data_IF_532623730176
#
_entry.id   IF_532623730176
#
_cell.length_a   1.000
_cell.length_b   1.000
_cell.length_c   1.000
_cell.angle_alpha   90.00
_cell.angle_beta   90.00
_cell.angle_gamma   90.00
#
_symmetry.space_group_name_H-M   'P 1'
#
loop_
_entity.id
_entity.type
_entity.pdbx_description
1 polymer ?
#
# COMPACT_ATOMS: atom_id res chain seq x y z
N UNK A 1 13.18 7.33 -3.01
CA UNK A 1 14.00 7.20 -3.75
C UNK A 1 15.18 7.60 -3.21
N UNK A 2 15.89 8.69 -2.72
CA UNK A 2 16.59 9.14 -1.64
C UNK A 2 16.94 9.09 -0.49
N UNK A 3 15.56 8.33 -0.13
CA UNK A 3 16.01 7.88 1.30
C UNK A 3 16.65 6.89 1.49
N UNK A 4 16.41 5.64 0.78
CA UNK A 4 16.75 4.19 0.93
C UNK A 4 18.73 4.58 1.13
N UNK A 5 19.07 5.30 -0.45
CA UNK A 5 20.59 5.37 -0.28
C UNK A 5 21.23 5.92 0.32
N UNK A 6 20.30 7.24 0.92
CA UNK A 6 21.07 8.22 2.21
C UNK A 6 21.65 7.63 3.59
N UNK A 7 21.35 6.56 3.66
CA UNK A 7 21.77 5.84 4.75
C UNK A 7 23.24 4.75 4.96
N UNK A 8 23.63 5.01 3.62
CA UNK A 8 24.96 4.21 3.25
C UNK A 8 26.57 4.46 3.16
N UNK A 9 27.32 4.36 3.91
CA UNK A 9 28.48 5.41 3.43
C UNK A 9 28.96 4.89 2.16
N UNK A 10 29.21 6.08 1.66
CA UNK A 10 30.54 5.90 0.10
C UNK A 10 31.91 5.36 -0.27
N UNK A 11 32.26 4.43 -0.87
CA UNK A 11 33.65 3.61 -0.94
C UNK A 11 34.13 4.23 -2.34
N UNK A 12 35.40 3.86 -1.81
CA UNK A 12 36.72 4.74 -2.96
C UNK A 12 36.38 4.40 -4.24
N UNK A 13 35.37 3.36 -4.99
CA UNK A 13 35.00 2.20 -6.25
C UNK A 13 33.96 2.80 -7.50
N UNK A 14 33.16 3.58 -6.71
CA UNK A 14 31.59 3.94 -7.41
C UNK A 14 30.46 2.56 -6.63
N UNK A 15 30.81 2.53 -5.47
CA UNK A 15 30.00 1.20 -4.71
C UNK A 15 29.57 1.82 -3.62
N UNK A 16 28.53 1.35 -3.26
CA UNK A 16 27.73 1.17 -1.96
C UNK A 16 28.17 -0.15 -1.26
N UNK A 17 28.53 0.28 0.53
CA UNK A 17 29.12 -0.83 1.33
C UNK A 17 27.37 -1.45 2.06
N UNK A 18 27.12 -2.72 1.74
CA UNK A 18 26.12 -2.96 2.07
C UNK A 18 26.39 -4.40 3.46
N UNK A 19 26.11 -4.17 4.70
CA UNK A 19 26.67 -5.45 5.41
C UNK A 19 27.86 -5.89 5.13
N UNK A 20 28.87 -5.41 4.26
CA UNK A 20 30.64 -6.03 3.81
C UNK A 20 30.28 -5.72 2.35
N UNK A 21 28.98 -6.04 2.01
CA UNK A 21 29.33 -6.70 0.10
C UNK A 21 29.19 -4.77 -0.54
N UNK A 22 29.89 -4.92 -1.47
CA UNK A 22 30.12 -4.16 -2.49
C UNK A 22 28.55 -4.08 -3.48
N UNK A 23 28.00 -2.95 -3.81
CA UNK A 23 26.86 -3.06 -4.62
C UNK A 23 27.27 -1.87 -5.55
N UNK A 24 27.32 -2.01 -6.93
CA UNK A 24 27.92 -0.89 -8.16
C UNK A 24 26.77 0.22 -7.72
N UNK A 25 27.10 1.31 -8.39
CA UNK A 25 26.81 2.33 -8.56
C UNK A 25 25.52 2.52 -9.35
N UNK A 26 24.00 3.13 -9.45
CA UNK A 26 23.29 3.03 -10.15
C UNK A 26 22.20 1.43 -9.93
N UNK A 27 22.51 0.68 -9.50
CA UNK A 27 22.19 -0.53 -8.51
C UNK A 27 21.28 -0.26 -7.69
N UNK A 28 20.57 -1.49 -7.24
CA UNK A 28 19.73 -1.33 -5.90
C UNK A 28 20.21 -2.88 -5.44
N UNK A 29 20.27 -2.96 -4.14
CA UNK A 29 20.80 -3.93 -3.53
C UNK A 29 19.80 -5.00 -3.20
N UNK A 30 20.21 -6.43 -3.57
CA UNK A 30 18.98 -7.60 -3.87
C UNK A 30 19.12 -8.57 -2.77
N UNK A 31 18.06 -8.98 -2.45
CA UNK A 31 18.43 -10.68 -1.43
C UNK A 31 16.94 -11.36 -2.26
N UNK A 32 18.06 -12.31 -2.61
CA UNK A 32 17.16 -13.35 -2.65
C UNK A 32 16.59 -14.18 -1.46
N UNK A 33 15.67 -14.47 -1.85
CA UNK A 33 14.33 -15.19 -0.57
C UNK A 33 13.88 -16.77 -1.19
N UNK A 34 14.56 -17.01 -0.40
CA UNK A 34 13.59 -18.95 -0.81
C UNK A 34 12.67 -19.42 -0.27
N UNK A 35 12.06 -20.15 0.06
CA UNK A 35 10.58 -19.93 0.47
C UNK A 35 10.56 -20.17 1.77
N UNK A 36 11.44 -21.24 2.27
CA UNK A 36 11.46 -21.63 3.40
C UNK A 36 11.27 -19.77 4.63
N UNK A 37 12.61 -19.49 3.91
CA UNK A 37 12.95 -17.81 4.93
C UNK A 37 11.45 -16.59 4.36
N UNK A 38 11.03 -16.79 3.19
CA UNK A 38 10.09 -16.12 3.14
C UNK A 38 8.91 -16.85 4.07
N UNK A 39 8.73 -18.07 4.45
CA UNK A 39 7.05 -18.28 5.51
C UNK A 39 7.48 -18.41 6.36
N UNK A 40 8.98 -18.20 7.05
CA UNK A 40 9.45 -18.13 8.43
C UNK A 40 9.30 -16.18 8.77
N UNK A 41 9.40 -15.46 7.64
CA UNK A 41 9.61 -14.05 7.96
C UNK A 41 7.74 -13.21 7.67
N UNK A 42 7.23 -13.88 7.02
CA UNK A 42 5.30 -14.12 7.36
C UNK A 42 4.87 -14.55 8.94
N UNK A 43 5.33 -15.24 9.14
CA UNK A 43 5.23 -16.31 10.03
C UNK A 43 5.23 -15.48 11.45
N UNK A 44 6.61 -15.22 11.51
CA UNK A 44 7.24 -14.28 12.67
C UNK A 44 6.68 -12.51 12.42
N UNK A 45 5.97 -11.76 11.42
CA UNK A 45 6.19 -10.89 10.75
C UNK A 45 7.30 -9.97 11.04
N UNK A 46 8.48 -10.66 10.83
CA UNK A 46 10.04 -10.12 10.79
C UNK A 46 10.62 -9.78 9.33
N UNK A 47 11.30 -8.78 8.57
CA UNK A 47 11.99 -8.80 7.73
C UNK A 47 12.29 -10.01 6.77
N UNK A 48 12.17 -9.77 5.61
CA UNK A 48 13.21 -10.69 4.59
C UNK A 48 14.67 -10.56 4.85
N UNK A 49 15.30 -11.76 5.02
CA UNK A 49 16.51 -12.21 4.79
C UNK A 49 17.33 -11.76 5.71
N UNK A 50 16.93 -11.70 6.72
CA UNK A 50 17.29 -10.94 8.35
C UNK A 50 18.67 -11.56 8.98
N UNK A 51 19.54 -10.41 9.16
CA UNK A 51 21.12 -10.92 9.22
C UNK A 51 22.10 -11.33 8.10
N UNK A 52 21.67 -11.19 7.23
CA UNK A 52 22.53 -11.46 6.04
C UNK A 52 22.08 -10.21 4.90
N UNK A 53 23.21 -9.66 4.53
CA UNK A 53 24.02 -9.07 3.02
C UNK A 53 23.02 -9.77 1.76
N UNK A 54 22.94 -8.55 1.12
CA UNK A 54 22.32 -9.06 -0.43
C UNK A 54 23.39 -9.76 -0.85
N UNK A 55 22.33 -11.24 -1.76
CA UNK A 55 22.93 -11.71 -2.66
C UNK A 55 23.36 -11.42 -4.01
N UNK A 56 22.69 -10.68 -4.40
CA UNK A 56 22.62 -9.82 -5.82
C UNK A 56 22.70 -8.58 -6.00
N UNK A 57 22.60 -7.73 -6.87
CA UNK A 57 22.23 -6.69 -7.21
C UNK A 57 20.94 -6.12 -8.21
N UNK A 58 20.43 -5.05 -8.62
CA UNK A 58 19.53 -5.39 -9.67
C UNK A 58 19.27 -3.48 -10.32
N UNK A 59 19.24 -3.66 -11.45
CA UNK A 59 19.56 -2.48 -12.39
C UNK A 59 17.73 -2.44 -12.75
N UNK A 60 17.37 -1.73 -12.58
CA UNK A 60 15.92 -1.60 -13.03
C UNK A 60 16.13 -0.90 -14.32
N UNK A 61 15.53 -1.04 -15.97
CA UNK A 61 15.44 -1.10 -17.00
C UNK A 61 14.59 -0.55 -17.48
N UNK A 62 13.12 -0.58 -16.96
CA UNK A 62 11.94 0.08 -17.02
C UNK A 62 10.67 -0.28 -15.75
N UNK A 63 9.96 0.55 -16.07
CA UNK A 63 8.85 0.13 -15.02
C UNK A 63 7.59 0.02 -15.45
N UNK A 64 6.79 -1.46 -16.08
CA UNK A 64 6.07 -1.94 -16.83
C UNK A 64 4.69 -1.23 -16.28
N UNK A 65 4.39 -1.26 -15.14
CA UNK A 65 3.22 -0.55 -14.35
C UNK A 65 3.55 -0.28 -12.93
N UNK A 66 2.56 -0.17 -12.50
CA UNK A 66 2.87 0.29 -10.48
C UNK A 66 3.24 -1.16 -9.60
N UNK A 67 3.43 -2.45 -9.78
CA UNK A 67 3.59 -3.54 -9.46
C UNK A 67 4.49 -4.77 -10.33
N UNK A 68 4.89 -4.18 -11.65
CA UNK A 68 5.94 -5.05 -12.73
C UNK A 68 7.25 -4.10 -12.82
N UNK A 69 8.04 -4.45 -12.49
CA UNK A 69 9.53 -4.47 -12.97
C UNK A 69 10.55 -5.25 -14.05
N UNK A 70 10.83 -4.37 -15.34
CA UNK A 70 12.00 -5.30 -15.69
C UNK A 70 13.49 -4.82 -15.46
N UNK A 71 14.14 -5.53 -15.23
CA UNK A 71 15.48 -5.07 -15.33
C UNK A 71 16.47 -6.08 -14.93
N UNK A 72 17.99 -5.31 -15.18
CA UNK A 72 19.09 -6.36 -15.15
C UNK A 72 19.26 -6.98 -13.28
N UNK A 73 19.48 -8.39 -13.60
CA UNK A 73 19.86 -9.23 -12.52
C UNK A 73 21.59 -9.44 -12.51
N UNK A 74 22.24 -8.98 -11.12
CA UNK A 74 23.71 -9.52 -11.07
C UNK A 74 23.62 -10.08 -9.59
N UNK A 75 25.19 -10.59 -9.74
CA UNK A 75 25.39 -11.59 -8.33
C UNK A 75 26.75 -10.84 -7.69
N UNK A 76 26.60 -10.83 -6.55
CA UNK A 76 27.64 -9.83 -5.59
C UNK A 76 29.06 -10.84 -5.66
N UNK A 77 28.97 -12.68 -5.82
CA UNK A 77 29.90 -12.97 -6.37
C UNK A 77 30.56 -13.14 -7.77
N UNK A 78 29.42 -12.50 -8.80
CA UNK A 78 29.94 -12.42 -10.14
C UNK A 78 31.06 -11.84 -10.34
N UNK A 79 31.84 -11.78 -11.39
CA UNK A 79 33.04 -10.73 -11.59
C UNK A 79 32.47 -10.11 -13.37
N UNK A 80 31.25 -10.30 -13.54
CA UNK A 80 30.65 -9.47 -14.75
C UNK A 80 29.45 -8.70 -13.90
N UNK A 81 29.35 -7.23 -14.90
CA UNK A 81 27.77 -6.66 -14.03
C UNK A 81 26.69 -7.03 -14.07
N UNK A 82 26.48 -8.09 -14.94
CA UNK A 82 24.64 -8.55 -15.58
C UNK A 82 24.84 -9.95 -16.20
N UNK A 83 23.99 -10.81 -15.38
CA UNK A 83 23.68 -12.13 -16.04
C UNK A 83 23.54 -12.17 -17.77
N UNK A 84 24.39 -13.05 -18.29
CA UNK A 84 23.84 -12.52 -19.95
C UNK A 84 23.37 -14.03 -20.12
N UNK A 85 23.35 -15.16 -19.14
CA UNK A 85 22.90 -16.47 -19.52
C UNK A 85 22.63 -16.76 -18.24
N UNK A 86 21.46 -17.90 -18.13
CA UNK A 86 21.30 -18.64 -16.98
C UNK A 86 22.08 -19.85 -16.93
N UNK A 87 22.61 -19.79 -15.55
CA UNK A 87 23.97 -20.61 -14.81
C UNK A 87 23.05 -21.27 -13.40
N UNK A 88 22.87 -22.85 -13.50
CA UNK A 88 22.36 -23.22 -12.43
C UNK A 88 23.25 -23.51 -11.23
N UNK A 89 24.50 -22.65 -11.09
CA UNK A 89 25.39 -22.36 -9.90
C UNK A 89 24.82 -21.21 -8.85
N UNK A 90 23.58 -20.76 -9.52
CA UNK A 90 22.41 -19.74 -8.92
C UNK A 90 21.26 -20.61 -8.26
N UNK A 91 21.12 -20.44 -7.09
CA UNK A 91 19.55 -21.38 -6.77
C UNK A 91 18.36 -20.72 -7.31
N UNK A 92 18.52 -19.49 -7.40
CA UNK A 92 17.53 -18.86 -8.12
C UNK A 92 16.81 -19.35 -9.57
N UNK A 93 18.24 -19.48 -10.18
CA UNK A 93 17.65 -19.36 -11.45
C UNK A 93 17.76 -21.39 -11.66
N UNK A 94 17.94 -22.39 -11.04
CA UNK A 94 17.70 -23.24 -10.95
C UNK A 94 16.22 -23.65 -10.63
N UNK A 95 15.70 -23.36 -9.89
CA UNK A 95 13.95 -22.80 -9.06
C UNK A 95 13.67 -22.06 -10.14
N UNK A 96 14.17 -21.67 -10.84
CA UNK A 96 12.61 -20.77 -12.13
C UNK A 96 12.80 -21.79 -13.05
N UNK A 97 13.94 -22.71 -13.05
CA UNK A 97 13.93 -23.77 -14.59
C UNK A 97 12.58 -24.38 -13.95
N UNK A 98 13.01 -25.31 -12.87
CA UNK A 98 12.55 -26.39 -11.95
C UNK A 98 10.37 -25.42 -11.72
N UNK A 99 10.54 -24.60 -12.40
CA UNK A 99 8.83 -24.01 -12.09
C UNK A 99 8.66 -23.64 -10.82
N UNK A 100 9.65 -23.59 -9.96
CA UNK A 100 9.88 -23.03 -8.20
C UNK A 100 9.33 -21.60 -8.63
N UNK A 101 8.24 -21.12 -7.51
CA UNK A 101 8.72 -19.79 -7.35
C UNK A 101 9.87 -19.29 -6.86
N UNK A 102 10.28 -17.91 -7.05
CA UNK A 102 11.56 -17.20 -7.00
C UNK A 102 10.69 -16.08 -6.60
N UNK A 103 11.30 -15.27 -5.27
CA UNK A 103 11.63 -14.27 -4.63
C UNK A 103 12.61 -13.53 -4.34
N UNK A 104 12.42 -12.23 -4.15
CA UNK A 104 13.35 -11.29 -4.34
C UNK A 104 12.44 -9.76 -2.93
N UNK A 105 13.98 -9.32 -2.57
CA UNK A 105 13.93 -8.03 -1.75
C UNK A 105 14.89 -7.38 -2.32
N UNK A 106 14.61 -5.79 -2.22
CA UNK A 106 15.47 -4.53 -2.38
C UNK A 106 15.79 -3.74 -1.19
N UNK A 107 14.65 -3.93 0.06
CA UNK A 107 14.57 -3.44 1.08
C UNK A 107 14.65 -4.15 2.21
N UNK A 108 14.13 -5.85 2.41
CA UNK A 108 13.99 -6.62 3.21
C UNK A 108 12.43 -6.42 3.93
N UNK A 109 11.60 -5.80 3.04
CA UNK A 109 10.54 -5.93 3.58
C UNK A 109 9.21 -5.80 2.15
N UNK A 110 9.44 -5.04 1.54
CA UNK A 110 8.73 -5.48 0.37
C UNK A 110 9.43 -6.64 -0.72
N UNK A 111 8.50 -7.60 -0.88
CA UNK A 111 8.79 -8.43 -1.62
C UNK A 111 8.37 -8.61 -3.23
N UNK A 112 9.06 -9.18 -4.13
CA UNK A 112 8.88 -9.56 -5.56
C UNK A 112 9.49 -10.82 -5.87
N UNK A 113 8.13 -11.59 -6.67
CA UNK A 113 8.37 -13.06 -7.39
C UNK A 113 8.59 -12.65 -9.01
N UNK A 114 10.20 -13.06 -9.37
CA UNK A 114 10.32 -13.58 -10.41
C UNK A 114 9.29 -14.22 -11.37
N UNK A 115 8.87 -13.54 -12.17
CA UNK A 115 7.57 -13.99 -13.43
C UNK A 115 7.81 -14.60 -14.75
N UNK A 116 8.89 -13.66 -15.29
CA UNK A 116 9.72 -14.04 -16.55
C UNK A 116 11.22 -13.77 -16.56
N UNK A 117 12.03 -14.55 -17.56
CA UNK A 117 13.60 -14.04 -17.84
C UNK A 117 13.64 -14.05 -19.44
N UNK A 118 13.80 -13.14 -19.65
CA UNK A 118 13.50 -12.52 -21.35
C UNK A 118 15.51 -13.24 -21.69
N UNK A 119 15.63 -13.90 -22.43
CA UNK A 119 17.32 -14.53 -22.79
C UNK A 119 17.33 -13.55 -24.39
N UNK A 120 17.86 -12.29 -23.90
CA UNK A 120 18.82 -11.15 -24.96
C UNK A 120 19.96 -11.10 -24.94
N UNK A 121 20.84 -10.14 -25.57
CA UNK A 121 22.17 -9.60 -25.19
C UNK A 121 22.48 -10.05 -23.64
N UNK A 122 21.52 -9.59 -22.67
CA UNK A 122 22.04 -9.89 -21.15
C UNK A 122 20.23 -9.93 -20.88
N UNK A 123 20.34 -11.21 -19.79
CA UNK A 123 19.00 -11.65 -19.41
C UNK A 123 18.30 -10.25 -18.62
N UNK A 124 16.78 -9.84 -18.77
CA UNK A 124 16.06 -9.12 -18.27
C UNK A 124 15.36 -9.87 -17.52
N UNK A 125 14.96 -9.53 -16.13
CA UNK A 125 14.00 -10.21 -15.16
C UNK A 125 12.60 -9.60 -15.24
N UNK A 126 11.67 -10.16 -15.29
CA UNK A 126 10.71 -9.31 -14.98
C UNK A 126 10.20 -9.81 -13.32
N UNK A 127 9.90 -9.06 -12.67
CA UNK A 127 9.47 -8.77 -11.39
C UNK A 127 8.17 -8.20 -10.74
N UNK A 128 7.38 -9.54 -10.23
CA UNK A 128 6.27 -8.70 -9.70
C UNK A 128 6.04 -8.42 -8.22
N UNK A 129 5.81 -7.13 -8.22
CA UNK A 129 5.48 -7.10 -6.48
C UNK A 129 4.24 -7.62 -5.48
N UNK A 130 4.68 -8.22 -4.65
CA UNK A 130 3.94 -9.41 -3.91
C UNK A 130 3.13 -8.29 -2.59
N UNK A 131 3.96 -7.49 -1.86
CA UNK A 131 3.39 -6.69 -1.08
C UNK A 131 2.49 -5.60 -2.12
N UNK A 132 1.10 -5.53 -1.86
CA UNK A 132 0.03 -4.11 -2.68
C UNK A 132 1.07 -2.89 -2.22
N UNK A 133 1.82 -2.20 -3.26
CA UNK A 133 1.77 -0.98 -3.40
C UNK A 133 0.08 -0.67 -3.32
N UNK A 134 -0.40 -0.69 -1.95
CA UNK A 134 -1.65 0.85 -2.03
C UNK A 134 -1.35 1.97 -2.87
N UNK A 135 -1.79 1.63 -4.13
CA UNK A 135 -2.11 3.33 -4.89
C UNK A 135 -2.65 3.38 -4.48
N UNK A 136 -2.85 4.30 -3.12
CA UNK A 136 -3.73 5.08 -2.92
C UNK A 136 -4.17 6.35 -4.28
N UNK A 137 -5.22 6.61 -4.26
CA UNK A 137 -5.79 7.46 -5.63
C UNK A 137 -6.04 8.87 -4.94
N UNK A 138 -5.15 10.05 -5.21
CA UNK A 138 -5.46 11.11 -4.64
C UNK A 138 -6.65 11.37 -5.21
N UNK A 139 -7.80 12.55 -4.38
CA UNK A 139 -9.18 12.81 -4.26
C UNK A 139 -9.84 11.50 -4.58
N UNK A 140 -9.69 10.03 -3.73
CA UNK A 140 -10.66 9.23 -3.88
C UNK A 140 -10.57 9.04 -2.45
N UNK A 141 -11.72 8.62 -2.07
CA UNK A 141 -12.80 8.55 -0.61
C UNK A 141 -13.45 7.36 -0.53
N UNK A 142 -13.51 6.61 0.45
CA UNK A 142 -14.65 5.35 0.38
C UNK A 142 -15.34 5.93 1.61
N UNK A 143 -16.53 5.52 1.47
CA UNK A 143 -17.70 6.15 3.13
C UNK A 143 -18.40 5.13 3.50
N UNK A 144 -17.64 5.02 4.74
CA UNK A 144 -18.61 3.48 5.14
C UNK A 144 -20.08 4.08 5.88
N UNK A 145 -20.85 3.66 5.56
CA UNK A 145 -22.13 3.65 6.42
C UNK A 145 -23.58 3.48 6.04
N UNK A 146 -23.92 2.65 7.23
CA UNK A 146 -25.42 2.19 7.00
C UNK A 146 -26.47 2.62 6.03
N UNK A 147 -27.03 2.24 4.83
CA UNK A 147 -27.73 2.68 3.70
C UNK A 147 -29.38 2.50 4.21
N UNK A 148 -29.82 1.88 5.39
CA UNK A 148 -30.83 1.62 5.35
C UNK A 148 -31.98 2.77 5.74
N UNK A 149 -31.31 3.97 6.33
CA UNK A 149 -31.72 5.50 6.68
C UNK A 149 -31.75 6.46 5.62
N UNK A 150 -32.99 6.63 5.20
CA UNK A 150 -33.30 8.00 4.06
C UNK A 150 -32.55 9.20 4.47
N UNK A 151 -32.63 9.96 5.70
CA UNK A 151 -32.28 10.99 6.27
C UNK A 151 -30.77 10.72 5.84
N UNK A 152 -29.96 10.06 6.79
CA UNK A 152 -28.38 9.33 6.55
C UNK A 152 -27.79 9.40 4.99
N UNK A 153 -29.16 8.64 4.11
CA UNK A 153 -28.94 8.87 2.44
C UNK A 153 -28.56 10.15 2.21
N UNK A 154 -29.79 11.28 2.39
CA UNK A 154 -29.44 12.18 1.98
C UNK A 154 -28.38 13.34 2.54
N UNK A 155 -28.33 12.86 3.77
CA UNK A 155 -27.19 13.52 4.44
C UNK A 155 -25.95 13.33 3.67
N UNK A 156 -25.66 12.16 3.41
CA UNK A 156 -24.27 11.34 2.86
C UNK A 156 -24.20 12.10 1.22
N UNK A 157 -25.55 12.44 0.22
CA UNK A 157 -25.63 12.97 -1.30
C UNK A 157 -25.44 14.50 -0.88
N UNK A 158 -25.81 15.18 0.45
CA UNK A 158 -25.80 16.75 -0.28
C UNK A 158 -24.40 17.51 0.67
N UNK A 159 -24.22 16.44 2.07
CA UNK A 159 -23.39 17.55 2.70
C UNK A 159 -21.70 16.79 2.64
N UNK A 160 -21.67 15.24 1.90
CA UNK A 160 -20.64 14.84 1.79
C UNK A 160 -19.78 15.01 0.78
N UNK A 161 -20.61 14.08 -0.40
CA UNK A 161 -20.51 13.63 -1.22
C UNK A 161 -20.37 14.62 -2.36
N UNK A 162 -21.51 15.67 -2.42
CA UNK A 162 -21.83 16.64 -3.33
C UNK A 162 -20.75 17.45 -2.95
N UNK A 163 -20.86 18.07 -1.55
CA UNK A 163 -20.02 19.19 -1.00
C UNK A 163 -18.27 18.80 -1.29
N UNK A 164 -17.76 17.65 -0.86
CA UNK A 164 -16.88 17.35 -1.08
C UNK A 164 -15.86 17.48 -2.32
N UNK A 165 -16.91 17.06 -3.63
CA UNK A 165 -17.09 17.05 -4.70
C UNK A 165 -17.00 18.07 -5.10
N UNK A 166 -17.88 19.59 -4.73
CA UNK A 166 -17.76 20.95 -5.15
C UNK A 166 -16.35 21.64 -4.65
N UNK A 167 -16.10 21.55 -3.36
CA UNK A 167 -15.48 22.43 -2.87
C UNK A 167 -13.82 22.10 -3.07
N UNK A 168 -13.74 20.90 -3.15
CA UNK A 168 -12.08 19.76 -3.24
C UNK A 168 -11.85 18.85 -4.05
N UNK A 169 -12.85 18.82 -5.23
CA UNK A 169 -12.83 17.49 -6.36
C UNK A 169 -12.20 16.45 -5.76
N UNK A 170 -12.99 16.08 -4.51
CA UNK A 170 -12.74 14.59 -4.07
C UNK A 170 -14.22 13.75 -4.76
N UNK A 171 -13.72 12.91 -5.08
CA UNK A 171 -14.80 11.33 -5.40
C UNK A 171 -15.24 10.52 -4.41
N UNK A 172 -16.26 10.98 -3.78
CA UNK A 172 -16.61 10.16 -2.73
C UNK A 172 -17.72 8.58 -3.13
N UNK A 173 -16.94 7.65 -2.68
CA UNK A 173 -17.50 5.88 -3.27
C UNK A 173 -18.02 5.52 -2.37
N UNK A 174 -19.15 4.53 -2.21
CA UNK A 174 -19.95 3.46 -1.03
C UNK A 174 -20.13 2.35 -1.73
N UNK A 175 -20.30 1.51 -0.95
CA UNK A 175 -20.36 0.37 -1.76
C UNK A 175 -21.63 0.24 -2.48
N UNK A 176 -23.05 1.10 -2.27
CA UNK A 176 -24.23 0.61 -3.43
C UNK A 176 -23.17 1.68 -4.74
N UNK A 177 -22.24 2.12 -4.95
CA UNK A 177 -21.94 2.60 -6.29
C UNK A 177 -21.56 1.70 -6.93
N UNK A 178 -21.23 0.58 -6.35
CA UNK A 178 -20.62 -0.49 -7.41
C UNK A 178 -21.80 -1.57 -7.78
N UNK A 179 -22.67 -1.32 -8.34
CA UNK A 179 -24.27 -2.19 -8.86
C UNK A 179 -23.53 -3.31 -9.81
N UNK A 180 -23.45 -4.81 -8.79
CA UNK A 180 -23.93 -5.68 -9.40
C UNK A 180 -24.55 -6.96 -8.29
N UNK A 181 -25.30 -8.00 -8.78
CA UNK A 181 -26.21 -8.43 -7.91
C UNK A 181 -25.36 -9.58 -6.90
N UNK A 182 -23.67 -9.73 -6.90
CA UNK A 182 -22.95 -9.81 -6.04
C UNK A 182 -21.69 -8.86 -5.85
N UNK A 183 -22.13 -7.95 -4.59
CA UNK A 183 -20.95 -7.42 -3.91
C UNK A 183 -19.96 -8.53 -3.22
N UNK A 184 -19.05 -8.70 -3.89
CA UNK A 184 -18.55 -9.39 -3.45
C UNK A 184 -17.33 -8.80 -2.87
N UNK A 185 -16.97 -8.98 -1.13
CA UNK A 185 -16.35 -8.05 -0.37
C UNK A 185 -14.88 -7.54 -0.52
N UNK A 186 -13.98 -8.28 -1.50
CA UNK A 186 -12.90 -8.00 -2.23
C UNK A 186 -13.45 -6.94 -3.13
N UNK A 187 -14.07 -6.67 -3.51
CA UNK A 187 -14.35 -5.36 -4.34
C UNK A 187 -14.36 -4.19 -3.30
N UNK A 188 -15.39 -3.95 -2.31
CA UNK A 188 -15.25 -3.12 -0.96
C UNK A 188 -13.67 -2.99 -0.45
N UNK A 189 -13.11 -4.29 0.21
CA UNK A 189 -11.95 -3.71 0.50
C UNK A 189 -11.18 -3.37 -0.92
N UNK A 190 -10.66 -3.84 -1.98
CA UNK A 190 -10.26 -2.91 -2.53
C UNK A 190 -9.89 -1.82 -2.66
N UNK A 191 -11.58 -1.09 -2.62
CA UNK A 191 -12.10 0.39 -2.49
C UNK A 191 -11.41 1.39 -1.50
N UNK A 192 -11.40 0.28 -0.43
CA UNK A 192 -10.99 0.83 0.33
C UNK A 192 -9.61 1.13 0.47
N UNK A 193 -8.72 0.13 0.17
CA UNK A 193 -7.42 0.16 0.12
C UNK A 193 -7.14 0.85 -0.88
N UNK A 194 -7.68 1.31 -2.17
CA UNK A 194 -7.64 2.32 -3.06
C UNK A 194 -7.55 4.09 -2.90
N UNK A 195 -8.57 4.09 -1.50
CA UNK A 195 -8.78 5.34 -0.83
C UNK A 195 -7.84 6.26 -0.64
N UNK A 196 -7.78 7.79 -0.51
CA UNK A 196 -6.61 8.51 -0.22
C UNK A 196 -7.20 8.03 1.33
N UNK A 197 -7.85 8.05 2.32
CA UNK A 197 -8.84 8.19 3.21
C UNK A 197 -10.07 7.85 3.90
N UNK A 198 -10.13 7.77 4.70
CA UNK A 198 -12.05 6.67 4.69
C UNK A 198 -12.96 7.75 5.80
N UNK A 199 -13.97 7.79 5.00
CA UNK A 199 -15.16 8.34 6.11
C UNK A 199 -16.04 7.40 6.63
N UNK A 200 -16.36 7.24 7.60
CA UNK A 200 -17.38 6.28 8.69
C UNK A 200 -18.38 7.11 9.78
N UNK A 201 -19.19 7.18 9.20
CA UNK A 201 -20.12 7.28 9.60
C UNK A 201 -20.67 6.41 11.05
N UNK A 202 -20.84 6.37 12.28
CA UNK A 202 -20.89 5.71 13.24
C UNK A 202 -22.35 5.98 14.20
N UNK A 203 -23.68 6.62 13.30
CA UNK A 203 -24.52 7.15 14.27
C UNK A 203 -25.43 6.26 14.33
N UNK A 204 -25.78 4.94 13.53
CA UNK A 204 -26.43 3.65 13.80
C UNK A 204 -25.66 2.61 13.46
N UNK A 205 -25.84 1.64 14.68
CA UNK A 205 -25.18 0.10 14.57
C UNK A 205 -25.00 -0.73 13.34
N UNK A 206 -24.29 -0.66 12.28
CA UNK A 206 -24.36 -1.82 11.67
C UNK A 206 -23.49 -2.55 11.06
N UNK A 207 -23.32 -4.01 11.33
CA UNK A 207 -22.60 -5.23 10.98
C UNK A 207 -21.56 -4.97 10.14
N UNK A 208 -22.54 -4.60 8.76
CA UNK A 208 -21.46 -5.02 7.44
C UNK A 208 -20.05 -3.67 7.36
N UNK A 209 -20.94 -2.19 7.92
CA UNK A 209 -20.23 -1.40 8.16
C UNK A 209 -19.34 -1.13 8.82
N UNK A 210 -19.33 -1.92 9.91
CA UNK A 210 -18.68 -2.05 11.23
C UNK A 210 -16.84 -3.24 11.06
N UNK A 211 -17.48 -4.10 9.62
CA UNK A 211 -16.33 -4.83 9.16
C UNK A 211 -15.57 -4.76 8.52
N UNK A 212 -16.12 -3.43 7.46
CA UNK A 212 -15.59 -2.59 6.38
C UNK A 212 -14.78 -1.26 7.69
N UNK A 213 -15.18 -0.85 8.59
CA UNK A 213 -14.20 0.60 9.18
C UNK A 213 -13.36 -0.50 10.18
N UNK A 214 -13.62 -2.22 10.78
CA UNK A 214 -12.30 -2.58 11.24
C UNK A 214 -11.73 -2.98 10.28
N UNK A 215 -11.19 -3.55 9.12
CA UNK A 215 -10.76 -3.61 7.96
C UNK A 215 -9.81 -2.36 7.41
N UNK A 216 -10.57 -1.17 7.45
CA UNK A 216 -9.64 0.00 7.16
C UNK A 216 -8.92 0.25 8.30
N UNK A 217 -9.28 0.05 9.60
CA UNK A 217 -8.47 0.31 10.93
C UNK A 217 -7.09 -0.71 10.59
N UNK A 218 -7.18 -1.92 10.10
CA UNK A 218 -6.19 -3.01 9.68
C UNK A 218 -5.48 -2.47 8.88
N UNK A 219 -5.65 -2.25 7.48
CA UNK A 219 -4.90 -1.50 7.11
C UNK A 219 -3.99 -0.30 7.32
N UNK A 220 -4.49 0.60 8.30
CA UNK A 220 -4.16 1.12 8.83
C UNK A 220 -4.33 2.57 8.01
N UNK A 221 -5.91 3.09 7.88
CA UNK A 221 -6.19 3.91 6.69
C UNK A 221 -6.08 5.10 7.52
N UNK A 222 -5.98 6.77 6.87
CA UNK A 222 -6.45 7.49 7.75
C UNK A 222 -8.15 7.34 7.60
N UNK A 223 -8.65 7.34 8.60
CA UNK A 223 -10.36 7.14 9.15
C UNK A 223 -10.53 9.03 9.93
N UNK A 224 -12.08 9.34 9.15
CA UNK A 224 -12.42 10.62 9.78
C UNK A 224 -13.49 9.81 10.00
N UNK A 225 -14.29 10.00 11.64
CA UNK A 225 -15.31 8.88 12.05
C UNK A 225 -16.20 10.25 12.12
N UNK A 226 -17.53 10.30 11.53
CA UNK A 226 -18.84 11.05 11.79
C UNK A 226 -19.94 10.66 12.73
N UNK A 227 -20.49 11.48 13.41
CA UNK A 227 -21.89 11.03 14.16
C UNK A 227 -22.48 12.22 14.03
N UNK A 228 -23.88 11.78 13.89
CA UNK A 228 -25.37 12.32 14.20
C UNK A 228 -25.55 12.50 16.08
N UNK A 229 -25.36 13.60 16.26
CA UNK A 229 -25.82 13.84 17.62
C UNK A 229 -27.23 13.93 18.13
N UNK A 230 -28.06 13.71 17.12
CA UNK A 230 -29.90 13.54 17.23
C UNK A 230 -29.95 12.64 17.45
N UNK A 231 -29.25 11.28 17.10
CA UNK A 231 -29.53 9.76 17.23
C UNK A 231 -28.51 8.96 17.44
N UNK A 232 -27.40 9.29 17.71
CA UNK A 232 -26.31 8.90 18.43
C UNK A 232 -27.27 8.96 19.97
N UNK A 233 -26.86 6.99 20.81
CA UNK A 233 -27.70 6.80 21.82
C UNK A 233 -26.23 6.89 22.53
N UNK A 234 -24.86 6.58 22.58
CA UNK A 234 -23.60 6.59 22.76
C UNK A 234 -22.87 7.23 21.61
N UNK A 235 -21.86 7.62 21.82
CA UNK A 235 -20.15 7.33 21.34
C UNK A 235 -19.96 6.27 21.01
N UNK A 236 -19.85 6.13 19.57
CA UNK A 236 -19.55 4.30 19.44
C UNK A 236 -18.53 3.73 19.99
N UNK A 237 -17.35 4.74 20.57
CA UNK A 237 -16.00 4.02 21.19
C UNK A 237 -16.02 5.29 22.26
N UNK A 238 -16.32 4.07 23.41
CA UNK A 238 -16.15 4.43 25.23
C UNK A 238 -14.58 4.68 25.08
N UNK A 239 -13.71 4.72 24.37
CA UNK A 239 -12.20 4.72 24.36
C UNK A 239 -11.68 6.50 23.61
N UNK A 240 -12.07 7.12 24.64
CA UNK A 240 -11.08 8.54 24.25
C UNK A 240 -10.38 9.26 23.33
N UNK A 241 -9.79 8.18 22.29
CA UNK A 241 -8.83 8.54 21.37
C UNK A 241 -8.87 8.24 19.91
N UNK A 242 -10.31 7.92 19.05
CA UNK A 242 -11.08 8.13 18.07
C UNK A 242 -11.74 9.48 17.67
N UNK A 243 -11.03 10.81 17.63
CA UNK A 243 -12.03 11.75 17.02
C UNK A 243 -12.74 11.66 16.14
N UNK A 244 -14.44 12.17 17.05
CA UNK A 244 -15.36 11.75 15.75
C UNK A 244 -15.92 13.29 15.62
N UNK A 245 -16.10 14.11 14.11
CA UNK A 245 -16.50 14.99 14.04
C UNK A 245 -17.87 14.64 14.64
N UNK A 246 -18.53 15.98 15.58
CA UNK A 246 -19.86 15.27 15.72
C UNK A 246 -20.58 16.33 14.89
N UNK A 247 -22.34 15.76 14.32
CA UNK A 247 -22.77 16.93 13.64
C UNK A 247 -24.24 17.10 13.61
N UNK A 248 -24.88 17.79 13.34
CA UNK A 248 -26.50 17.91 13.43
C UNK A 248 -27.41 18.49 12.35
N UNK A 249 -28.41 17.95 11.71
CA UNK A 249 -28.78 18.62 10.34
C UNK A 249 -28.65 20.19 10.59
N UNK A 250 -28.90 20.78 11.74
CA UNK A 250 -29.09 22.34 12.40
C UNK A 250 -27.48 22.97 12.27
N UNK A 251 -26.77 22.13 12.00
CA UNK A 251 -25.38 23.38 12.32
C UNK A 251 -24.05 22.66 11.03
N UNK A 252 -24.80 22.77 10.15
CA UNK A 252 -24.22 22.04 9.41
C UNK A 252 -22.83 22.44 8.26
N UNK A 253 -22.94 24.33 8.40
CA UNK A 253 -21.89 25.34 8.45
C UNK A 253 -20.33 24.66 8.97
N UNK A 254 -20.88 24.52 10.40
CA UNK A 254 -19.79 23.98 11.00
C UNK A 254 -19.03 22.64 10.93
N UNK A 255 -19.99 21.84 10.62
CA UNK A 255 -19.75 20.07 9.90
C UNK A 255 -19.02 19.99 8.87
N UNK A 256 -19.48 21.49 8.06
CA UNK A 256 -18.74 21.28 7.10
C UNK A 256 -16.89 22.05 6.71
N UNK A 257 -17.12 23.29 7.90
CA UNK A 257 -16.13 23.82 8.43
C UNK A 257 -14.75 22.44 8.99
N UNK A 258 -15.22 21.67 9.86
CA UNK A 258 -14.58 20.58 10.68
C UNK A 258 -13.60 19.74 9.63
N UNK A 259 -14.85 19.15 8.92
CA UNK A 259 -14.56 18.43 7.95
C UNK A 259 -13.09 18.87 6.76
N UNK A 260 -13.37 20.20 6.30
CA UNK A 260 -12.46 20.84 5.24
C UNK A 260 -10.99 20.75 6.63
N UNK A 261 -11.18 21.39 7.42
CA UNK A 261 -9.30 21.73 8.23
C UNK A 261 -9.24 19.86 8.58
N UNK A 262 -10.21 18.62 8.95
CA UNK A 262 -9.78 17.36 9.03
C UNK A 262 -9.21 17.32 8.20
N UNK A 263 -9.68 17.32 6.56
CA UNK A 263 -8.71 16.51 5.67
C UNK A 263 -7.54 17.45 4.82
N UNK A 264 -7.51 18.68 5.39
CA UNK A 264 -6.29 19.48 5.06
C UNK A 264 -4.90 18.82 5.98
N UNK A 265 -5.21 18.66 7.39
CA UNK A 265 -5.00 18.12 8.41
C UNK A 265 -4.74 16.72 7.95
N UNK A 266 -5.16 15.96 7.28
CA UNK A 266 -4.68 14.50 6.85
C UNK A 266 -3.71 14.52 5.66
N UNK A 267 -3.91 15.56 4.85
CA UNK A 267 -3.26 15.49 3.30
C UNK A 267 -1.50 16.56 3.55
N UNK A 268 -1.76 17.37 4.93
CA UNK A 268 -0.40 17.72 4.99
C UNK A 268 1.08 16.94 5.53
N UNK A 269 -0.19 15.66 6.56
CA UNK A 269 0.58 14.25 7.23
C UNK A 269 1.15 13.46 6.30
N UNK A 270 0.30 13.55 5.11
CA UNK A 270 0.30 12.55 4.34
C UNK A 270 1.40 12.70 3.45
N UNK A 271 1.84 14.31 3.07
CA UNK A 271 3.42 15.22 1.76
C UNK A 271 4.31 14.99 2.81
N UNK A 272 4.23 14.54 4.05
CA UNK A 272 5.42 15.12 5.11
C UNK A 272 5.93 13.37 5.33
N UNK A 273 4.84 12.65 4.79
CA UNK A 273 5.49 11.22 5.24
C UNK A 273 6.20 10.43 3.63
N UNK A 274 5.70 11.06 2.41
CA UNK A 274 6.69 10.45 1.51
C UNK A 274 7.98 11.81 1.06
#
# INVERSE_FOLDING_TARGET
MNAILQQYKMGENNSYNIYGVHIPQGTMPCWFIDDEDRLRSIKNKDTFAKGSGPSCYFKINQRLDNNFIEGYLGHTNFRGAFHDRIDKNYTYFSNYLERKSVYFSFDRVSLYRLMEINTTNSLTCILKRLDALQSTESNKVFMIMPFKHLKLNSFYLENIKNFLHSELRINVFRADDFNDNDIIIDTIYKQIEQSEFIIADTSYPNKNAFLELGYAVGKNKEIITIQNTRVAKSLFFDRAHIRAILYSPEEIAEFHRQLKNTISAIRSKLSSRN
#
